data_IF_324364713092
#
_entry.id   IF_324364713092
#
_cell.length_a   1.000
_cell.length_b   1.000
_cell.length_c   1.000
_cell.angle_alpha   90.00
_cell.angle_beta   90.00
_cell.angle_gamma   90.00
#
_symmetry.space_group_name_H-M   'P 1'
#
loop_
_entity.id
_entity.type
_entity.pdbx_description
1 polymer ?
#
# COMPACT_ATOMS: atom_id res chain seq x y z
N UNK A 1 19.55 1.94 -26.10
CA UNK A 1 18.48 2.48 -25.56
C UNK A 1 16.98 3.15 -26.27
N UNK A 2 17.03 3.48 -27.55
CA UNK A 2 15.92 4.11 -28.05
C UNK A 2 15.03 2.24 -28.27
N UNK A 3 15.49 1.19 -28.62
CA UNK A 3 14.90 0.07 -28.32
C UNK A 3 14.37 -0.64 -27.03
N UNK A 4 14.73 0.21 -26.00
CA UNK A 4 14.40 -0.19 -24.94
C UNK A 4 13.58 0.62 -24.00
N UNK A 5 13.16 1.76 -24.67
CA UNK A 5 12.13 2.44 -24.49
C UNK A 5 11.18 2.38 -25.13
N UNK A 6 11.59 1.88 -26.12
CA UNK A 6 9.98 1.66 -26.91
C UNK A 6 9.15 0.48 -26.43
N UNK A 7 9.98 -0.67 -26.86
CA UNK A 7 9.46 -2.09 -25.47
C UNK A 7 9.00 -1.79 -24.44
N UNK A 8 9.86 -0.47 -23.58
CA UNK A 8 8.97 -0.07 -22.79
C UNK A 8 7.38 0.41 -22.04
N UNK A 9 7.73 1.30 -23.55
CA UNK A 9 6.23 1.82 -24.03
C UNK A 9 5.03 1.14 -24.40
N UNK A 10 5.86 -0.16 -25.13
CA UNK A 10 4.56 -0.79 -25.88
C UNK A 10 4.20 -1.76 -24.82
N UNK A 11 5.30 -2.30 -23.79
CA UNK A 11 4.59 -3.00 -22.64
C UNK A 11 3.89 -2.20 -21.57
N UNK A 12 3.92 -1.31 -21.43
CA UNK A 12 3.36 -0.16 -20.30
C UNK A 12 2.15 -0.69 -20.37
N UNK A 13 0.91 -0.27 -21.30
CA UNK A 13 -0.74 -0.62 -21.47
C UNK A 13 -1.01 -1.88 -20.37
N UNK A 14 -0.08 -3.37 -20.78
CA UNK A 14 -0.56 -4.10 -20.57
C UNK A 14 0.18 -4.78 -19.14
N UNK A 15 0.92 -3.93 -18.90
CA UNK A 15 1.90 -4.15 -17.33
C UNK A 15 1.07 -3.29 -16.32
N UNK A 16 0.46 -2.33 -16.82
CA UNK A 16 -0.47 -1.91 -15.89
C UNK A 16 -2.02 -2.49 -15.87
N UNK A 17 -2.22 -3.01 -16.93
CA UNK A 17 -4.07 -3.65 -17.16
C UNK A 17 -3.39 -5.20 -15.97
N UNK A 18 -1.95 -6.13 -15.92
CA UNK A 18 -1.74 -6.72 -15.39
C UNK A 18 -1.73 -6.60 -13.54
N UNK A 19 -1.23 -5.32 -13.56
CA UNK A 19 -1.58 -4.89 -12.01
C UNK A 19 -2.74 -4.62 -11.23
N UNK A 20 -3.49 -4.62 -11.93
CA UNK A 20 -4.89 -4.97 -11.42
C UNK A 20 -5.31 -5.92 -10.77
N UNK A 21 -5.00 -6.73 -11.00
CA UNK A 21 -4.82 -8.62 -10.14
C UNK A 21 -3.80 -8.72 -9.48
N UNK A 22 -2.75 -8.16 -8.82
CA UNK A 22 -1.87 -7.63 -8.23
C UNK A 22 -2.21 -7.64 -7.28
N UNK A 23 -1.91 -8.75 -5.29
CA UNK A 23 -2.13 -8.88 -4.26
C UNK A 23 -1.56 -6.81 -3.55
N UNK A 24 -2.43 -6.77 -3.03
CA UNK A 24 -1.72 -5.68 -2.35
C UNK A 24 -0.44 -5.33 -1.92
N UNK A 25 0.21 -6.54 -1.46
CA UNK A 25 1.51 -6.63 -0.83
C UNK A 25 2.39 -7.06 -2.03
N UNK A 26 2.11 -7.52 -3.42
CA UNK A 26 2.82 -6.99 -4.47
C UNK A 26 2.85 -5.56 -4.97
N UNK A 27 1.44 -5.40 -4.82
CA UNK A 27 1.21 -4.04 -5.46
C UNK A 27 2.07 -2.26 -4.50
N UNK A 28 2.48 -2.94 -3.16
CA UNK A 28 2.86 -1.87 -2.25
C UNK A 28 4.69 -1.85 -2.94
N UNK A 29 5.17 -2.85 -3.84
CA UNK A 29 6.46 -3.11 -4.22
C UNK A 29 6.74 -2.19 -5.34
N UNK A 30 5.44 -2.04 -5.98
CA UNK A 30 5.40 -1.06 -7.33
C UNK A 30 4.88 -0.11 -7.62
N UNK A 31 4.68 1.00 -6.97
CA UNK A 31 3.68 1.89 -6.77
C UNK A 31 3.27 2.52 -7.81
N UNK A 32 4.51 2.33 -8.79
CA UNK A 32 4.57 3.11 -10.26
C UNK A 32 4.14 2.53 -10.99
N UNK A 33 3.42 1.01 -10.78
CA UNK A 33 2.19 0.47 -11.80
C UNK A 33 0.86 1.65 -11.49
N UNK A 34 0.82 2.08 -11.12
CA UNK A 34 -0.93 2.21 -10.57
C UNK A 34 -0.74 4.01 -11.11
N UNK A 35 -1.73 4.66 -11.85
CA UNK A 35 -1.76 5.82 -12.30
C UNK A 35 -1.83 7.01 -10.85
N UNK A 36 -1.21 7.95 -11.43
CA UNK A 36 -1.14 9.67 -10.33
C UNK A 36 -2.34 9.57 -10.16
N UNK A 37 -3.17 10.31 -9.29
CA UNK A 37 -4.11 10.42 -8.82
C UNK A 37 -4.15 12.45 -9.69
N UNK A 38 -4.89 12.51 -10.67
CA UNK A 38 -5.16 13.75 -11.58
C UNK A 38 -6.22 14.38 -11.60
N UNK A 39 -6.45 15.78 -11.16
CA UNK A 39 -7.57 16.36 -10.98
C UNK A 39 -8.49 16.53 -12.39
N UNK A 40 -8.76 15.69 -13.35
CA UNK A 40 -9.48 15.69 -14.54
C UNK A 40 -10.73 15.62 -14.37
N UNK A 41 -11.15 15.32 -13.08
CA UNK A 41 -13.13 15.55 -13.25
C UNK A 41 -13.32 13.96 -13.81
N UNK A 42 -12.73 12.79 -13.48
CA UNK A 42 -13.19 11.74 -14.36
C UNK A 42 -13.41 10.55 -13.22
N UNK A 43 -13.96 9.79 -13.27
CA UNK A 43 -14.85 8.91 -12.60
C UNK A 43 -13.61 7.79 -11.42
N UNK A 44 -13.89 7.18 -10.76
CA UNK A 44 -12.73 6.67 -9.97
C UNK A 44 -13.85 5.83 -9.04
N UNK A 45 -13.79 4.61 -9.66
CA UNK A 45 -14.41 3.68 -9.51
C UNK A 45 -13.81 2.85 -7.92
N UNK A 46 -14.58 2.58 -6.61
CA UNK A 46 -14.25 1.74 -5.48
C UNK A 46 -13.33 0.80 -5.70
N UNK A 47 -12.20 0.50 -5.12
CA UNK A 47 -11.28 -1.03 -5.43
C UNK A 47 -10.04 0.09 -6.23
N UNK A 48 -10.20 1.43 -6.77
CA UNK A 48 -9.33 1.43 -7.80
C UNK A 48 -7.97 1.66 -6.81
N UNK A 49 -6.71 1.68 -7.21
CA UNK A 49 -5.53 1.76 -6.51
C UNK A 49 -5.22 2.96 -7.75
N UNK A 50 -4.38 3.75 -6.85
CA UNK A 50 -3.63 4.91 -7.15
C UNK A 50 -2.23 5.11 -6.29
N UNK A 51 -1.00 5.46 -7.09
CA UNK A 51 -0.08 6.07 -6.45
C UNK A 51 -0.21 7.70 -6.13
N UNK A 52 0.22 7.43 -4.78
CA UNK A 52 -0.11 8.98 -3.91
C UNK A 52 1.25 9.41 -3.73
N UNK A 53 2.58 9.94 -4.47
CA UNK A 53 3.47 10.33 -3.77
C UNK A 53 4.90 8.44 -3.52
N UNK A 54 4.06 8.02 -4.09
CA UNK A 54 4.97 6.69 -3.19
C UNK A 54 4.19 5.72 -2.82
N UNK A 55 3.19 6.14 -2.63
CA UNK A 55 2.44 5.15 -1.60
C UNK A 55 1.16 4.78 -2.56
N UNK A 56 0.76 3.29 -2.35
CA UNK A 56 -0.20 2.97 -2.79
C UNK A 56 -1.94 3.18 -2.41
N UNK A 57 -2.37 4.05 -2.63
CA UNK A 57 -3.88 4.07 -2.21
C UNK A 57 -5.03 3.78 -2.87
N UNK A 58 -5.93 3.36 -1.83
CA UNK A 58 -7.04 2.24 -2.61
C UNK A 58 -8.81 3.26 -2.59
N UNK A 59 -8.96 3.79 -3.65
CA UNK A 59 -10.47 4.15 -3.20
C UNK A 59 -11.39 3.69 -2.70
N UNK A 60 -12.19 3.92 -1.09
CA UNK A 60 -13.11 3.35 -0.53
C UNK A 60 -14.43 3.21 -0.84
N UNK A 61 -14.54 4.11 -2.13
CA UNK A 61 -16.02 4.35 -2.94
C UNK A 61 -15.84 4.93 -4.53
N UNK A 62 -17.10 5.10 -5.19
CA UNK A 62 -16.88 5.45 -5.69
C UNK A 62 -16.84 7.13 -6.30
N UNK A 63 -15.70 7.49 -6.98
CA UNK A 63 -15.83 9.60 -6.64
C UNK A 63 -15.26 10.27 -8.02
N UNK A 64 -15.62 11.46 -8.02
CA UNK A 64 -15.29 12.07 -9.28
C UNK A 64 -13.49 12.86 -8.48
N UNK A 65 -12.67 12.55 -9.50
CA UNK A 65 -11.57 13.27 -9.25
C UNK A 65 -11.29 14.94 -9.81
N UNK A 66 -11.71 15.56 -8.54
CA UNK A 66 -11.47 16.63 -8.46
C UNK A 66 -10.84 16.57 -7.03
N UNK A 67 -10.27 18.20 -6.89
CA UNK A 67 -8.94 18.98 -5.97
C UNK A 67 -9.74 18.54 -4.62
N UNK A 68 -11.47 18.18 -4.34
CA UNK A 68 -11.75 18.36 -3.42
C UNK A 68 -11.64 17.04 -2.13
N UNK A 69 -11.53 15.87 -3.82
CA UNK A 69 -11.67 14.60 -3.51
C UNK A 69 -9.96 14.08 -3.37
N UNK A 70 -9.53 14.57 -3.62
CA UNK A 70 -7.80 14.08 -3.70
C UNK A 70 -7.74 13.77 -1.84
N UNK A 71 -6.72 12.35 -1.96
CA UNK A 71 -6.23 11.56 -1.03
C UNK A 71 -5.94 11.99 0.46
N UNK A 72 -5.39 13.44 0.82
CA UNK A 72 -5.15 14.45 1.50
C UNK A 72 -6.65 15.62 1.61
N UNK A 73 -7.05 15.76 1.22
CA UNK A 73 -8.11 16.35 1.35
C UNK A 73 -9.43 15.15 1.73
N UNK A 74 -9.94 15.01 1.40
CA UNK A 74 -11.33 13.34 1.57
C UNK A 74 -10.23 12.54 2.06
N UNK A 75 -9.65 12.16 3.50
CA UNK A 75 -9.26 10.89 3.72
C UNK A 75 -10.67 10.13 3.89
N UNK A 76 -11.98 10.21 4.05
CA UNK A 76 -13.11 9.00 3.92
C UNK A 76 -13.18 8.25 2.88
N UNK A 77 -12.49 8.77 1.70
CA UNK A 77 -12.91 8.57 0.35
C UNK A 77 -11.71 7.44 0.17
N UNK A 78 -10.78 7.62 0.90
CA UNK A 78 -9.95 6.73 0.40
C UNK A 78 -8.50 5.91 1.68
N UNK A 79 -8.47 4.78 1.29
CA UNK A 79 -7.59 4.21 2.42
C UNK A 79 -6.66 3.86 1.52
N UNK A 80 -5.27 3.41 2.67
CA UNK A 80 -4.28 2.84 2.69
C UNK A 80 -4.20 1.50 2.58
N UNK A 81 -3.53 0.69 1.85
CA UNK A 81 -3.65 -0.69 1.41
C UNK A 81 -2.53 -1.41 2.89
N UNK A 82 -2.65 -2.68 3.59
CA UNK A 82 -2.12 -3.09 4.58
C UNK A 82 -0.63 -2.98 4.63
N UNK A 83 0.19 -2.68 3.19
CA UNK A 83 1.54 -3.17 2.83
C UNK A 83 2.11 -1.83 2.38
N UNK A 84 3.08 -1.57 2.75
CA UNK A 84 4.23 -0.67 2.42
C UNK A 84 5.84 -1.29 2.16
N UNK A 85 5.95 -1.14 0.78
CA UNK A 85 7.23 -1.59 -0.04
C UNK A 85 7.12 -3.22 0.56
N UNK A 86 6.18 -4.10 0.72
CA UNK A 86 6.17 -5.39 0.58
C UNK A 86 6.16 -5.73 1.78
N UNK A 87 5.74 -5.02 2.98
CA UNK A 87 5.77 -5.01 4.16
C UNK A 87 4.84 -4.65 5.04
N UNK A 88 3.94 -5.78 5.95
CA UNK A 88 2.96 -5.20 6.41
C UNK A 88 2.84 -4.53 7.37
N UNK A 89 1.80 -3.59 8.07
CA UNK A 89 1.39 -2.59 8.65
C UNK A 89 1.64 -3.97 9.79
N UNK A 90 1.93 -3.31 10.97
CA UNK A 90 1.29 -3.67 12.22
C UNK A 90 -0.34 -3.05 12.41
N UNK A 91 -0.96 -3.54 13.00
CA UNK A 91 -2.47 -2.85 13.30
C UNK A 91 -2.45 -2.69 14.80
N UNK A 92 -2.79 -1.52 15.32
CA UNK A 92 -3.05 -0.86 16.75
C UNK A 92 -3.82 -2.13 17.35
N UNK A 93 -4.61 -3.20 16.67
CA UNK A 93 -5.49 -4.34 17.51
C UNK A 93 -5.09 -5.63 16.37
N UNK A 94 -4.01 -6.33 16.87
CA UNK A 94 -3.39 -7.89 16.61
C UNK A 94 -4.25 -8.62 17.23
N UNK A 95 -5.20 -9.85 15.87
CA UNK A 95 -5.60 -10.75 16.25
C UNK A 95 -5.26 -12.15 16.09
N UNK A 96 -5.59 -13.14 16.05
CA UNK A 96 -4.91 -14.52 16.24
C UNK A 96 -4.78 -14.36 14.31
N UNK A 97 -5.98 -13.74 14.06
CA UNK A 97 -5.24 -13.75 12.01
C UNK A 97 -4.70 -12.60 11.26
N UNK A 98 -4.26 -12.23 12.83
CA UNK A 98 -3.08 -10.87 11.61
C UNK A 98 -2.01 -11.12 12.54
N UNK A 99 -1.50 -12.12 13.76
CA UNK A 99 -0.49 -11.88 14.26
C UNK A 99 0.83 -12.03 13.34
N UNK A 100 1.83 -11.53 13.95
CA UNK A 100 3.31 -11.99 13.53
C UNK A 100 4.38 -12.96 13.90
N UNK A 101 4.71 -13.39 13.12
CA UNK A 101 5.34 -14.97 13.41
C UNK A 101 6.90 -14.07 13.72
N UNK A 102 7.66 -14.91 13.97
CA UNK A 102 9.33 -14.72 14.94
C UNK A 102 9.87 -14.30 13.35
N UNK A 103 11.08 -13.48 13.21
CA UNK A 103 11.56 -12.87 12.10
C UNK A 103 10.80 -11.94 11.04
N UNK A 104 9.43 -12.18 11.16
CA UNK A 104 8.64 -11.35 10.63
C UNK A 104 8.59 -9.72 10.57
N UNK A 105 8.42 -9.08 9.66
CA UNK A 105 8.80 -7.83 9.62
C UNK A 105 7.23 -6.81 9.82
N UNK A 106 7.43 -5.60 10.27
CA UNK A 106 5.82 -5.05 10.12
C UNK A 106 6.50 -3.08 10.18
N UNK A 107 5.66 -2.35 9.79
CA UNK A 107 5.87 -0.82 9.94
C UNK A 107 4.84 -0.67 11.22
N UNK A 108 5.28 0.45 11.89
CA UNK A 108 4.50 1.03 12.96
C UNK A 108 5.10 2.37 13.22
N UNK A 109 4.80 3.22 13.42
CA UNK A 109 4.58 4.19 13.38
C UNK A 109 5.86 5.38 12.34
N UNK A 110 5.95 4.62 10.89
CA UNK A 110 6.87 4.66 10.09
C UNK A 110 8.20 4.42 10.38
N UNK A 111 8.37 3.52 11.39
CA UNK A 111 9.38 2.67 11.75
C UNK A 111 9.36 1.04 11.77
N UNK A 112 10.44 0.13 10.81
CA UNK A 112 10.56 -1.10 10.79
C UNK A 112 10.63 -1.76 11.83
N UNK A 113 10.06 -2.85 12.51
CA UNK A 113 10.27 -3.88 13.43
C UNK A 113 10.42 -4.94 13.12
N UNK A 114 11.09 -6.10 13.68
CA UNK A 114 11.22 -7.47 13.53
C UNK A 114 10.35 -7.88 14.47
N UNK A 115 9.61 -8.83 14.84
CA UNK A 115 8.66 -9.63 15.58
C UNK A 115 9.91 -10.84 15.94
N UNK A 116 10.32 -10.77 17.56
CA UNK A 116 10.89 -11.68 18.07
C UNK A 116 10.84 -13.09 18.94
N UNK A 117 9.18 -12.93 18.33
CA UNK A 117 8.78 -14.46 18.93
C UNK A 117 7.88 -14.63 17.74
N UNK A 118 6.85 -16.30 18.35
CA UNK A 118 5.94 -16.39 17.29
C UNK A 118 4.77 -16.22 17.84
N UNK A 119 3.56 -15.80 17.15
CA UNK A 119 2.19 -15.71 18.13
C UNK A 119 2.24 -14.33 18.26
N UNK A 120 2.99 -13.47 17.70
CA UNK A 120 3.07 -11.79 18.18
C UNK A 120 1.71 -11.51 18.14
N UNK A 121 1.00 -10.89 19.42
CA UNK A 121 0.13 -10.40 19.28
C UNK A 121 -0.38 -9.31 19.86
N UNK A 122 0.86 -8.37 20.65
CA UNK A 122 1.21 -7.78 20.78
C UNK A 122 1.76 -6.63 19.81
N UNK A 123 1.33 -5.17 20.17
CA UNK A 123 2.33 -4.10 19.49
C UNK A 123 3.24 -3.61 19.87
N UNK A 124 4.36 -3.08 19.33
CA UNK A 124 5.64 -2.76 19.69
C UNK A 124 5.73 -1.70 21.06
N UNK A 125 4.43 -1.22 21.57
CA UNK A 125 3.76 -0.51 22.34
C UNK A 125 4.12 -1.64 23.50
N UNK A 126 2.84 -2.44 23.30
CA UNK A 126 2.27 -3.07 24.43
C UNK A 126 3.31 -4.32 24.69
N UNK A 127 4.02 -4.40 24.03
CA UNK A 127 4.70 -5.41 24.61
C UNK A 127 6.25 -5.21 23.86
N UNK A 128 7.58 -4.39 24.32
CA UNK A 128 8.25 -3.87 23.91
C UNK A 128 9.74 -5.07 23.59
N UNK A 129 9.56 -5.79 24.32
CA UNK A 129 10.46 -6.87 24.22
C UNK A 129 10.18 -8.31 23.38
N UNK A 130 8.98 -8.18 22.48
CA UNK A 130 8.70 -9.12 21.63
C UNK A 130 8.70 -8.50 20.12
N UNK A 131 9.32 -7.31 20.02
CA UNK A 131 10.01 -6.42 18.76
C UNK A 131 11.46 -5.91 19.20
N UNK A 132 12.05 -5.74 17.46
CA UNK A 132 13.69 -4.86 17.85
C UNK A 132 13.21 -4.28 16.33
N UNK A 133 13.46 -2.92 16.58
CA UNK A 133 13.31 -2.05 16.20
C UNK A 133 14.87 -2.20 14.61
N UNK A 134 14.37 -1.60 13.43
CA UNK A 134 15.55 -2.04 12.58
C UNK A 134 16.19 -0.74 12.23
#
# INVERSE_FOLDING_TARGET
MNELIKMAKKLRPYIEKASISLEDKDASCAPELFPMYKNDGRLITAGTRINWGGIVKRAAVDLWATEENAPDVALALWEDIAYKDGIRYIPETITAGTMFMKDELGWWNEELYKSLIDNNVWTPVAHPNGWEKQ
#
